data_IF_837933811628
#
_entry.id   IF_837933811628
#
_cell.length_a   1.000
_cell.length_b   1.000
_cell.length_c   1.000
_cell.angle_alpha   90.00
_cell.angle_beta   90.00
_cell.angle_gamma   90.00
#
_symmetry.space_group_name_H-M   'P 1'
#
loop_
_entity.id
_entity.type
_entity.pdbx_description
1 polymer ?
#
# COMPACT_ATOMS: atom_id res chain seq x y z
N UNK A 1 -4.71 -19.15 -21.75
CA UNK A 1 -3.32 -18.55 -21.04
C UNK A 1 -2.59 -17.53 -21.10
N UNK A 2 -2.67 -16.21 -20.99
CA UNK A 2 -2.14 -15.08 -21.48
C UNK A 2 -1.14 -14.75 -20.32
N UNK A 3 -0.02 -14.48 -20.27
CA UNK A 3 0.76 -14.39 -19.48
C UNK A 3 1.05 -12.88 -19.12
N UNK A 4 0.38 -11.92 -18.03
CA UNK A 4 0.59 -10.76 -17.72
C UNK A 4 2.12 -10.59 -18.13
N UNK A 5 2.78 -9.64 -18.78
CA UNK A 5 4.05 -9.16 -18.92
C UNK A 5 3.65 -7.89 -17.77
N UNK A 6 4.72 -8.00 -16.56
CA UNK A 6 5.38 -7.08 -15.74
C UNK A 6 6.13 -5.83 -16.59
N UNK A 7 5.82 -4.79 -16.90
CA UNK A 7 5.69 -3.65 -17.67
C UNK A 7 6.94 -3.11 -16.28
N UNK A 8 8.47 -3.59 -16.43
CA UNK A 8 9.32 -2.91 -15.68
C UNK A 8 9.04 -1.49 -15.81
N UNK A 9 8.74 -1.02 -14.25
CA UNK A 9 9.13 1.03 -14.27
C UNK A 9 10.34 1.14 -14.69
N UNK A 10 10.54 1.41 -15.65
CA UNK A 10 11.86 2.03 -15.68
C UNK A 10 12.29 2.57 -15.26
N UNK A 11 13.64 2.77 -13.80
CA UNK A 11 14.60 3.69 -13.35
C UNK A 11 14.81 4.68 -14.04
N UNK A 12 14.19 6.28 -14.07
CA UNK A 12 14.77 7.23 -15.07
C UNK A 12 15.80 7.36 -14.88
N UNK A 13 16.84 7.09 -16.01
CA UNK A 13 18.36 7.64 -16.02
C UNK A 13 17.91 9.07 -16.58
N UNK A 14 18.79 10.72 -15.67
CA UNK A 14 18.45 11.52 -16.02
C UNK A 14 19.64 11.99 -16.81
N UNK A 15 19.93 12.33 -17.68
CA UNK A 15 21.59 12.82 -18.41
C UNK A 15 22.08 14.35 -18.04
N UNK A 16 20.79 14.84 -17.07
CA UNK A 16 20.75 16.36 -17.18
C UNK A 16 20.47 16.77 -15.30
N UNK A 17 21.43 17.18 -14.65
CA UNK A 17 21.10 17.80 -13.59
C UNK A 17 20.00 18.85 -12.73
N UNK A 18 19.57 19.70 -13.74
CA UNK A 18 18.36 20.52 -13.70
C UNK A 18 16.51 19.64 -13.72
N UNK A 19 17.06 18.67 -15.31
CA UNK A 19 16.08 17.65 -15.22
C UNK A 19 15.60 16.79 -14.38
N UNK A 20 16.62 16.47 -13.44
CA UNK A 20 16.73 15.55 -12.19
C UNK A 20 16.14 16.59 -11.48
N UNK A 21 16.71 17.50 -10.97
CA UNK A 21 16.23 18.39 -10.01
C UNK A 21 14.81 18.80 -10.06
N UNK A 22 14.58 18.74 -11.33
CA UNK A 22 12.67 19.62 -11.40
C UNK A 22 11.90 17.61 -10.97
N UNK A 23 12.42 16.50 -10.99
CA UNK A 23 11.58 15.89 -10.59
C UNK A 23 11.80 15.35 -8.90
N UNK A 24 12.82 16.06 -8.72
CA UNK A 24 12.77 15.18 -6.72
C UNK A 24 11.64 16.32 -6.35
N UNK A 25 11.18 15.80 -4.70
CA UNK A 25 10.72 16.59 -3.87
C UNK A 25 8.53 16.89 -4.05
N UNK A 26 8.66 16.57 -5.20
CA UNK A 26 6.99 16.71 -5.40
C UNK A 26 6.56 16.05 -4.69
N UNK A 27 5.95 16.74 -3.58
CA UNK A 27 4.51 15.71 -2.93
C UNK A 27 3.50 15.97 -3.38
N UNK A 28 2.81 15.31 -4.29
CA UNK A 28 1.02 15.26 -4.45
C UNK A 28 0.29 15.03 -2.82
N UNK A 29 -0.28 16.08 -2.75
CA UNK A 29 -0.85 15.26 -1.14
C UNK A 29 -2.32 14.24 -2.01
N UNK A 30 -2.19 13.33 -1.25
CA UNK A 30 -2.91 11.91 -0.87
C UNK A 30 -3.88 12.32 -1.44
N UNK A 31 -4.84 13.67 -1.73
CA UNK A 31 -6.52 13.59 -2.24
C UNK A 31 -6.54 14.46 -3.27
N UNK A 32 -5.19 14.47 -3.98
CA UNK A 32 -4.54 14.91 -5.49
C UNK A 32 -4.18 14.29 -6.29
N UNK A 33 -4.03 12.59 -5.95
CA UNK A 33 -2.90 11.70 -6.12
C UNK A 33 -3.91 11.08 -7.54
N UNK A 34 -4.10 11.81 -8.86
CA UNK A 34 -4.49 10.83 -10.18
C UNK A 34 -4.77 9.40 -10.04
N UNK A 35 -5.49 8.58 -9.77
CA UNK A 35 -6.09 7.46 -9.79
C UNK A 35 -5.57 6.81 -11.03
N UNK A 36 -4.55 6.17 -11.35
CA UNK A 36 -3.84 5.71 -12.44
C UNK A 36 -4.33 4.08 -12.64
N UNK A 37 -4.55 3.54 -13.87
CA UNK A 37 -5.96 2.38 -13.85
C UNK A 37 -4.51 0.89 -13.60
N UNK A 38 -3.37 1.69 -13.80
CA UNK A 38 -2.43 0.44 -13.00
C UNK A 38 -2.32 0.67 -11.16
N UNK A 39 -2.96 1.90 -10.48
CA UNK A 39 -3.20 1.57 -9.37
C UNK A 39 -4.74 0.81 -9.07
N UNK A 40 -5.45 0.87 -9.95
CA UNK A 40 -6.77 0.24 -9.78
C UNK A 40 -6.43 -1.15 -9.52
N UNK A 41 -5.59 -1.78 -10.83
CA UNK A 41 -5.68 -2.94 -11.22
C UNK A 41 -4.75 -3.59 -9.23
N UNK A 42 -4.20 -2.93 -9.34
CA UNK A 42 -3.34 -3.26 -7.98
C UNK A 42 -4.28 -2.90 -6.84
N UNK A 43 -4.73 -2.29 -6.53
CA UNK A 43 -6.03 -2.45 -5.69
C UNK A 43 -6.86 -3.72 -5.69
N UNK A 44 -7.15 -3.97 -6.75
CA UNK A 44 -8.21 -5.19 -7.16
C UNK A 44 -7.63 -6.62 -6.95
N UNK A 45 -6.03 -6.48 -7.17
CA UNK A 45 -5.37 -7.62 -6.45
C UNK A 45 -5.17 -8.10 -5.39
N UNK A 46 -5.43 -6.74 -4.50
CA UNK A 46 -5.20 -6.83 -3.19
C UNK A 46 -6.32 -7.21 -2.26
N UNK A 47 -7.08 -6.32 -2.74
CA UNK A 47 -8.59 -5.88 -1.64
C UNK A 47 -9.76 -6.90 -2.64
N UNK A 48 -9.64 -7.36 -3.94
CA UNK A 48 -10.51 -7.93 -4.45
C UNK A 48 -11.51 -7.34 -5.22
N UNK A 49 -11.34 -6.39 -5.16
CA UNK A 49 -12.40 -5.37 -5.77
C UNK A 49 -11.91 -3.70 -5.96
N UNK A 50 -12.31 -3.39 -7.40
CA UNK A 50 -11.89 -2.32 -8.42
C UNK A 50 -12.40 -0.96 -7.84
N UNK A 51 -11.77 -0.55 -6.16
CA UNK A 51 -12.10 0.75 -5.39
C UNK A 51 -10.92 1.59 -5.89
N UNK A 52 -11.08 2.66 -5.52
CA UNK A 52 -10.20 3.83 -5.29
C UNK A 52 -9.02 3.43 -3.90
N UNK A 53 -8.12 4.18 -3.63
CA UNK A 53 -8.08 4.10 -2.60
C UNK A 53 -8.44 4.99 -1.47
N UNK A 54 -9.06 5.76 -1.80
CA UNK A 54 -9.83 6.37 -0.58
C UNK A 54 -10.96 5.76 -0.09
N UNK A 55 -11.73 4.68 -1.04
CA UNK A 55 -12.51 3.62 -1.01
C UNK A 55 -11.96 2.91 0.15
N UNK A 56 -10.92 2.28 -0.36
CA UNK A 56 -10.46 1.25 0.54
C UNK A 56 -10.10 1.59 1.82
N UNK A 57 -9.61 2.88 2.21
CA UNK A 57 -9.18 3.26 3.42
C UNK A 57 -10.90 3.49 4.07
N UNK A 58 -11.72 4.06 3.42
CA UNK A 58 -13.02 4.05 4.28
C UNK A 58 -13.55 3.11 4.58
N UNK A 59 -13.46 1.83 3.55
CA UNK A 59 -14.23 0.31 3.96
C UNK A 59 -13.25 0.25 5.07
N UNK A 60 -11.73 -0.22 5.17
CA UNK A 60 -11.14 -0.22 6.32
C UNK A 60 -11.27 0.27 7.73
N UNK A 61 -11.59 1.37 7.58
CA UNK A 61 -12.03 2.26 8.59
C UNK A 61 -13.40 1.59 9.67
N UNK A 62 -13.98 1.63 8.59
CA UNK A 62 -15.58 1.21 8.70
C UNK A 62 -15.57 -0.40 9.41
N UNK A 63 -15.00 -1.18 8.78
CA UNK A 63 -15.06 -2.23 9.41
C UNK A 63 -14.09 -2.43 10.55
N UNK A 64 -13.08 -1.79 10.90
CA UNK A 64 -12.28 -2.08 12.14
C UNK A 64 -13.24 -1.68 12.80
N UNK A 65 -13.80 -0.08 12.87
CA UNK A 65 -14.44 0.34 13.77
C UNK A 65 -15.72 -0.37 14.36
N UNK A 66 -16.46 -1.16 13.40
CA UNK A 66 -17.78 -2.46 13.83
C UNK A 66 -17.21 -3.67 14.17
N UNK A 67 -15.88 -3.90 13.98
CA UNK A 67 -15.53 -5.29 14.30
C UNK A 67 -14.21 -5.62 14.93
N UNK A 68 -13.55 -4.45 15.45
CA UNK A 68 -12.50 -4.70 16.28
C UNK A 68 -11.11 -5.50 15.72
N UNK A 69 -10.80 -6.12 16.37
CA UNK A 69 -9.58 -7.01 16.13
C UNK A 69 -10.06 -8.12 15.23
N UNK A 70 -11.37 -8.34 14.63
CA UNK A 70 -11.44 -9.85 14.20
C UNK A 70 -10.79 -8.77 12.55
N UNK A 71 -11.62 -7.72 12.20
CA UNK A 71 -11.38 -7.13 10.92
C UNK A 71 -9.22 -6.54 11.01
N UNK A 72 -9.04 -5.93 12.20
CA UNK A 72 -7.45 -6.09 12.16
C UNK A 72 -6.88 -7.10 11.41
N UNK A 73 -6.88 -8.37 11.91
CA UNK A 73 -6.43 -9.84 11.38
C UNK A 73 -6.51 -10.38 10.06
N UNK A 74 -8.25 -9.96 9.82
CA UNK A 74 -8.32 -10.33 8.50
C UNK A 74 -7.92 -9.08 7.24
N UNK A 75 -7.86 -7.92 7.65
CA UNK A 75 -6.62 -6.77 6.92
C UNK A 75 -5.57 -7.41 6.96
N UNK A 76 -5.03 -7.24 7.98
CA UNK A 76 -3.46 -8.00 7.83
C UNK A 76 -2.90 -9.25 7.31
N UNK A 77 -3.99 -10.09 7.56
CA UNK A 77 -3.53 -11.33 6.51
C UNK A 77 -3.25 -11.65 5.33
N UNK A 78 -4.74 -10.51 4.64
CA UNK A 78 -4.75 -9.75 3.56
C UNK A 78 -3.80 -9.11 2.50
N UNK A 79 -3.09 -7.86 3.62
CA UNK A 79 -2.33 -6.59 3.08
C UNK A 79 -1.23 -7.52 3.42
N UNK A 80 -0.76 -7.88 4.52
CA UNK A 80 0.93 -8.18 4.76
C UNK A 80 0.79 -9.78 4.75
N UNK A 81 -0.32 -10.39 3.96
CA UNK A 81 -0.07 -11.98 3.94
C UNK A 81 -0.40 -13.15 5.74
N UNK A 82 -0.03 -12.19 6.53
CA UNK A 82 0.30 -12.60 8.11
C UNK A 82 -0.39 -11.62 8.76
N UNK A 83 -1.05 -12.19 10.04
CA UNK A 83 -1.64 -11.17 11.18
C UNK A 83 -1.03 -12.24 12.54
N UNK A 84 0.06 -10.94 13.29
CA UNK A 84 0.78 -11.55 14.38
C UNK A 84 -0.19 -12.04 15.29
N UNK A 85 0.21 -13.13 16.47
CA UNK A 85 -0.32 -13.22 17.16
C UNK A 85 -1.00 -12.33 18.37
N UNK A 86 0.21 -11.31 18.70
CA UNK A 86 0.38 -9.98 19.54
C UNK A 86 0.10 -9.29 18.71
N UNK A 87 -0.41 -8.17 19.36
CA UNK A 87 -0.21 -6.69 18.38
C UNK A 87 0.66 -6.29 18.96
N UNK A 88 1.12 -5.91 19.96
CA UNK A 88 1.96 -5.71 21.32
C UNK A 88 3.75 -6.38 20.83
N UNK A 89 4.15 -5.84 20.08
CA UNK A 89 5.71 -5.71 20.79
C UNK A 89 6.40 -5.66 21.76
N UNK A 90 6.69 -7.03 22.50
CA UNK A 90 7.10 -6.85 23.91
C UNK A 90 8.36 -6.33 24.04
N UNK A 91 8.87 -5.06 24.86
CA UNK A 91 10.10 -4.90 25.42
C UNK A 91 11.49 -5.81 25.00
N UNK A 92 11.10 -7.11 25.56
CA UNK A 92 12.64 -7.80 25.48
C UNK A 92 12.43 -7.95 23.84
N UNK A 93 11.66 -8.18 22.82
CA UNK A 93 11.75 -8.58 21.89
C UNK A 93 12.60 -6.90 20.97
N UNK A 94 11.87 -6.24 21.70
CA UNK A 94 12.82 -4.55 20.92
C UNK A 94 14.26 -4.68 21.33
N UNK A 95 14.58 -5.02 22.90
CA UNK A 95 15.83 -4.80 22.76
C UNK A 95 16.77 -5.66 22.39
N UNK A 96 16.33 -6.95 22.45
CA UNK A 96 16.75 -8.00 21.38
C UNK A 96 17.07 -7.52 19.50
N UNK A 97 16.34 -6.43 19.12
CA UNK A 97 16.58 -6.14 17.82
C UNK A 97 17.31 -4.75 17.78
N UNK A 98 18.34 -4.12 18.63
CA UNK A 98 18.87 -3.67 18.73
C UNK A 98 20.63 -3.63 18.53
#
# INVERSE_FOLDING_TARGET
MIRQARCPMPIPIFADLATAQATILKRVPFDEVEVTPALLDGIEARVGERLTPSQVVERIVTDVRTNGDRALREWSRKLDGHAPTHWEVSRDVIEAAW
#
